data_IF_732581220116
#
_entry.id   IF_732581220116
#
_cell.length_a   1.000
_cell.length_b   1.000
_cell.length_c   1.000
_cell.angle_alpha   90.00
_cell.angle_beta   90.00
_cell.angle_gamma   90.00
#
_symmetry.space_group_name_H-M   'P 1'
#
loop_
_entity.id
_entity.type
_entity.pdbx_description
1 polymer ?
#
# COMPACT_ATOMS: atom_id res chain seq x y z
N UNK A 1 -18.14 -68.30 25.00
CA UNK A 1 -19.23 -67.47 25.27
C UNK A 1 -18.48 -65.60 25.51
N UNK A 2 -18.63 -65.25 24.48
CA UNK A 2 -17.85 -63.79 24.05
C UNK A 2 -17.14 -63.09 24.89
N UNK A 3 -16.47 -62.33 24.15
CA UNK A 3 -16.57 -61.27 23.39
C UNK A 3 -15.70 -60.68 21.93
N UNK A 4 -15.73 -60.17 21.40
CA UNK A 4 -14.89 -58.96 20.49
C UNK A 4 -15.16 -57.86 19.89
N UNK A 5 -15.04 -56.71 20.05
CA UNK A 5 -15.52 -55.56 19.86
C UNK A 5 -14.16 -54.80 18.61
N UNK A 6 -15.19 -54.67 17.39
CA UNK A 6 -14.76 -53.25 17.18
C UNK A 6 -13.78 -52.86 16.17
N UNK A 7 -14.01 -53.01 14.88
CA UNK A 7 -13.33 -52.22 14.21
C UNK A 7 -13.29 -50.62 13.29
N UNK A 8 -12.49 -50.17 13.18
CA UNK A 8 -12.88 -48.78 12.72
C UNK A 8 -12.42 -47.96 11.31
N UNK A 9 -13.56 -47.96 10.48
CA UNK A 9 -13.14 -47.73 9.32
C UNK A 9 -12.92 -46.25 8.63
N UNK A 10 -11.42 -46.26 8.65
CA UNK A 10 -11.28 -44.69 7.73
C UNK A 10 -10.78 -44.93 6.04
N UNK A 11 -11.44 -43.90 5.53
CA UNK A 11 -11.18 -44.34 4.61
C UNK A 11 -9.77 -43.25 3.80
N UNK A 12 -9.41 -44.68 2.69
CA UNK A 12 -7.95 -44.30 2.08
C UNK A 12 -7.81 -43.07 1.49
N UNK A 13 -6.33 -42.20 1.72
CA UNK A 13 -6.23 -41.08 0.75
C UNK A 13 -5.60 -41.08 -0.51
N UNK A 14 -6.07 -40.57 -1.10
CA UNK A 14 -5.37 -40.84 -2.46
C UNK A 14 -4.29 -39.63 -2.86
N UNK A 15 -2.91 -40.05 -3.43
CA UNK A 15 -1.94 -39.45 -3.56
C UNK A 15 -1.76 -38.90 -5.09
N UNK A 16 -1.64 -37.84 -4.72
CA UNK A 16 -1.01 -37.11 -6.53
C UNK A 16 -0.04 -36.13 -6.23
N UNK A 17 1.14 -36.54 -6.77
CA UNK A 17 2.30 -35.94 -6.56
C UNK A 17 1.90 -34.75 -7.78
N UNK A 18 1.84 -33.20 -7.30
CA UNK A 18 1.39 -32.32 -7.66
C UNK A 18 2.17 -31.23 -8.03
N UNK A 19 3.66 -31.28 -8.01
CA UNK A 19 4.86 -30.61 -7.45
C UNK A 19 4.18 -28.70 -8.69
N UNK A 20 3.61 -28.09 -7.73
CA UNK A 20 3.32 -27.15 -8.13
C UNK A 20 4.65 -25.73 -8.35
N UNK A 21 4.48 -25.60 -9.71
CA UNK A 21 5.83 -24.77 -9.93
C UNK A 21 5.37 -23.60 -9.05
N UNK A 22 6.68 -22.61 -8.52
CA UNK A 22 6.82 -21.60 -7.76
C UNK A 22 5.90 -20.08 -8.52
N UNK A 23 5.14 -19.29 -8.44
CA UNK A 23 5.00 -18.31 -8.91
C UNK A 23 6.51 -17.33 -8.80
N UNK A 24 6.44 -16.45 -10.06
CA UNK A 24 7.57 -15.73 -10.13
C UNK A 24 7.54 -14.68 -8.49
N UNK A 25 8.71 -14.31 -8.06
CA UNK A 25 8.35 -13.63 -6.94
C UNK A 25 8.33 -14.20 -5.05
N UNK A 26 8.71 -15.60 -5.30
CA UNK A 26 8.62 -16.16 -4.13
C UNK A 26 10.39 -17.22 -3.86
N UNK A 27 11.17 -16.08 -3.38
CA UNK A 27 12.10 -16.57 -2.85
C UNK A 27 12.37 -17.38 -1.78
N UNK A 28 13.03 -18.50 -0.94
CA UNK A 28 12.93 -18.98 0.40
C UNK A 28 13.79 -18.07 0.71
N UNK A 29 12.97 -17.46 2.05
CA UNK A 29 13.97 -16.66 2.88
C UNK A 29 14.70 -17.64 3.94
N UNK A 30 15.95 -17.27 4.21
CA UNK A 30 17.12 -18.23 5.04
C UNK A 30 16.08 -18.02 6.87
N UNK A 31 16.30 -19.27 7.61
CA UNK A 31 15.61 -19.56 8.56
C UNK A 31 16.22 -18.75 9.82
N UNK A 32 17.84 -18.23 9.60
CA UNK A 32 18.22 -17.39 10.87
C UNK A 32 18.11 -16.13 10.52
N UNK A 33 17.12 -15.30 11.40
CA UNK A 33 17.23 -13.87 11.41
C UNK A 33 18.76 -12.76 11.61
N UNK A 34 18.76 -11.95 11.04
CA UNK A 34 20.20 -11.34 11.12
C UNK A 34 20.61 -11.68 12.48
N UNK A 35 22.04 -11.47 13.42
CA UNK A 35 22.53 -11.41 14.79
C UNK A 35 22.74 -9.81 14.78
N UNK A 36 22.50 -8.79 13.49
CA UNK A 36 22.69 -7.19 13.88
C UNK A 36 22.25 -7.00 12.73
N UNK A 37 21.88 -5.63 12.62
CA UNK A 37 21.55 -4.92 11.63
C UNK A 37 22.05 -3.12 12.21
N UNK A 38 22.31 -2.68 11.18
CA UNK A 38 23.35 -1.31 11.30
C UNK A 38 22.91 -0.50 10.05
N UNK A 39 22.44 0.69 10.58
CA UNK A 39 21.88 1.98 9.76
C UNK A 39 23.14 3.19 10.08
N UNK A 40 23.49 3.55 8.68
CA UNK A 40 24.73 4.54 8.66
C UNK A 40 24.21 5.85 7.81
N UNK A 41 23.80 7.03 8.65
CA UNK A 41 23.77 7.85 7.29
C UNK A 41 25.06 9.37 7.64
N UNK A 42 25.27 9.58 6.38
CA UNK A 42 26.99 10.57 6.36
C UNK A 42 25.92 11.71 6.35
N UNK A 43 27.21 12.97 6.75
CA UNK A 43 27.22 13.82 7.22
C UNK A 43 27.82 14.46 5.38
N UNK A 44 27.13 16.02 4.98
CA UNK A 44 28.11 16.10 3.69
C UNK A 44 27.54 16.31 2.76
N UNK A 45 26.39 15.97 2.43
CA UNK A 45 25.49 15.66 1.28
C UNK A 45 25.21 17.46 1.19
N UNK A 46 25.66 17.63 -0.74
CA UNK A 46 25.59 19.34 -0.91
C UNK A 46 24.32 19.43 -1.01
N UNK A 47 23.96 20.68 -1.59
CA UNK A 47 22.68 20.80 -1.98
C UNK A 47 22.26 20.74 -3.34
N UNK A 48 21.16 19.58 -3.25
CA UNK A 48 20.90 19.37 -4.53
C UNK A 48 19.86 19.93 -5.53
N UNK A 49 20.50 19.89 -6.23
CA UNK A 49 19.77 20.63 -7.48
C UNK A 49 19.21 20.01 -8.45
N UNK A 50 18.02 21.12 -9.37
CA UNK A 50 17.72 20.14 -11.13
C UNK A 50 18.33 19.75 -11.88
N UNK A 51 18.57 18.70 -12.39
CA UNK A 51 19.62 18.10 -13.12
C UNK A 51 21.00 17.31 -12.51
N UNK A 52 21.00 17.66 -10.99
CA UNK A 52 22.35 17.09 -10.44
C UNK A 52 22.12 15.42 -10.89
N UNK A 53 23.25 14.74 -10.65
CA UNK A 53 23.25 13.20 -10.77
C UNK A 53 23.43 12.97 -9.53
N UNK A 54 22.55 12.42 -8.94
CA UNK A 54 22.55 11.89 -7.30
C UNK A 54 23.24 11.22 -7.07
N UNK A 55 23.81 9.85 -7.85
CA UNK A 55 24.40 9.15 -7.69
C UNK A 55 25.73 9.04 -7.42
N UNK A 56 26.61 10.54 -8.19
CA UNK A 56 27.62 11.19 -8.21
C UNK A 56 27.75 12.48 -6.96
N UNK A 57 26.56 12.12 -6.60
CA UNK A 57 26.87 13.43 -5.17
C UNK A 57 26.64 12.78 -3.57
N UNK A 58 26.30 11.12 -4.00
CA UNK A 58 26.17 10.20 -2.60
C UNK A 58 26.98 9.29 -3.05
N UNK A 59 27.31 8.66 -3.61
CA UNK A 59 28.54 7.41 -3.81
C UNK A 59 29.50 7.99 -2.76
N UNK A 60 30.54 9.48 -2.95
CA UNK A 60 32.13 9.55 -2.54
C UNK A 60 31.80 9.67 -0.61
N UNK A 61 30.48 9.79 -0.31
CA UNK A 61 30.05 9.83 1.26
C UNK A 61 29.46 8.39 1.38
N UNK A 62 29.47 7.20 1.04
CA UNK A 62 28.96 5.95 1.11
C UNK A 62 30.17 4.98 1.57
N UNK A 63 30.40 4.52 2.50
CA UNK A 63 30.83 2.87 2.58
C UNK A 63 30.13 1.73 1.98
N UNK A 64 29.83 1.46 0.40
CA UNK A 64 28.84 0.62 0.03
C UNK A 64 29.77 -0.47 -0.48
N UNK A 65 28.29 -2.40 0.39
CA UNK A 65 29.11 -3.40 0.01
C UNK A 65 28.13 -3.96 -0.39
N UNK A 66 28.07 -5.58 -1.22
CA UNK A 66 27.66 -6.09 -1.92
C UNK A 66 26.58 -6.14 -0.30
N UNK A 67 24.98 -6.80 -0.95
CA UNK A 67 24.06 -6.88 -0.01
C UNK A 67 23.98 -5.78 0.66
N UNK A 68 24.33 -4.41 0.91
CA UNK A 68 23.43 -3.31 1.72
C UNK A 68 22.13 -2.72 0.79
N UNK A 69 21.27 -2.05 1.56
CA UNK A 69 20.55 -1.12 1.48
C UNK A 69 20.51 0.45 1.27
N UNK A 70 20.52 1.11 0.54
CA UNK A 70 20.62 2.20 0.25
C UNK A 70 19.58 3.37 -0.06
N UNK A 71 18.89 3.80 1.28
CA UNK A 71 17.67 4.50 1.48
C UNK A 71 17.99 5.87 0.86
N UNK A 72 17.19 6.40 0.28
CA UNK A 72 17.19 8.01 0.20
C UNK A 72 15.87 8.86 0.03
N UNK A 73 15.83 9.71 0.62
CA UNK A 73 14.61 10.67 0.77
C UNK A 73 13.89 10.99 -0.87
N UNK A 74 12.52 11.18 -0.53
CA UNK A 74 11.91 11.93 -1.74
C UNK A 74 12.56 13.07 -2.55
N UNK A 75 12.68 14.20 -1.27
CA UNK A 75 13.07 15.27 -1.62
C UNK A 75 14.46 15.68 -2.46
N UNK A 76 15.64 14.90 -1.87
CA UNK A 76 16.32 15.34 -3.00
C UNK A 76 16.58 13.89 -4.52
N UNK A 77 15.99 13.00 -4.84
CA UNK A 77 15.28 12.57 -5.72
C UNK A 77 14.25 13.74 -6.52
N UNK A 78 13.68 14.26 -6.03
CA UNK A 78 12.47 15.25 -6.62
C UNK A 78 13.45 16.81 -7.09
N UNK A 79 14.00 17.02 -5.97
CA UNK A 79 15.40 18.03 -6.61
C UNK A 79 15.89 18.08 -7.45
N UNK A 80 16.69 16.20 -7.98
CA UNK A 80 17.48 16.33 -8.68
C UNK A 80 16.53 16.37 -10.13
N UNK A 81 15.67 15.78 -10.20
CA UNK A 81 14.35 15.62 -10.91
C UNK A 81 13.75 16.94 -11.36
N UNK A 82 13.90 18.25 -10.91
CA UNK A 82 13.33 19.29 -11.20
C UNK A 82 11.72 19.35 -10.58
N UNK A 83 11.41 18.79 -9.68
CA UNK A 83 10.60 18.30 -8.78
C UNK A 83 10.15 19.95 -8.10
N UNK A 84 10.68 20.78 -8.28
CA UNK A 84 10.81 22.06 -7.45
C UNK A 84 9.90 22.93 -8.25
N UNK A 85 8.63 23.14 -7.59
CA UNK A 85 7.88 24.41 -8.28
C UNK A 85 7.48 25.56 -7.86
N UNK A 86 6.64 26.35 -8.68
CA UNK A 86 6.65 27.85 -7.71
C UNK A 86 5.13 27.36 -7.93
N UNK A 87 4.72 28.56 -7.23
CA UNK A 87 2.68 28.85 -7.06
C UNK A 87 1.85 28.65 -5.63
N UNK A 88 0.90 28.28 -5.62
CA UNK A 88 0.39 28.36 -4.53
C UNK A 88 0.18 26.77 -4.05
N UNK A 89 0.41 26.24 -3.05
CA UNK A 89 0.74 25.02 -2.70
C UNK A 89 -0.73 24.11 -2.94
N UNK A 90 -2.06 24.67 -2.46
CA UNK A 90 -3.20 23.71 -2.77
C UNK A 90 -3.21 24.10 -3.98
N UNK A 91 -3.04 24.34 -4.91
CA UNK A 91 -3.08 24.22 -6.74
C UNK A 91 -2.71 23.39 -6.90
N UNK A 92 -1.24 23.02 -6.38
CA UNK A 92 -0.63 22.29 -6.58
C UNK A 92 -0.97 20.49 -5.58
N UNK A 93 -1.39 20.55 -4.61
CA UNK A 93 -2.01 19.59 -4.03
C UNK A 93 -3.19 18.88 -4.40
N UNK A 94 -4.05 20.05 -5.15
CA UNK A 94 -4.89 19.47 -6.02
C UNK A 94 -4.72 18.89 -7.61
N UNK A 95 -3.52 19.02 -7.99
CA UNK A 95 -2.72 18.98 -9.65
C UNK A 95 -2.40 17.30 -8.82
N UNK A 96 -2.09 16.67 -7.69
CA UNK A 96 -1.15 16.00 -7.46
C UNK A 96 -2.19 14.86 -6.90
N UNK A 97 -3.74 15.29 -6.55
CA UNK A 97 -4.48 14.58 -6.35
C UNK A 97 -5.46 13.92 -7.38
N UNK A 98 -5.37 12.09 -6.90
CA UNK A 98 -6.38 11.46 -7.87
C UNK A 98 -7.88 11.79 -6.85
N UNK A 99 -7.87 11.33 -5.72
CA UNK A 99 -9.13 11.27 -4.89
C UNK A 99 -9.01 12.16 -3.12
N UNK A 100 -10.01 12.82 -3.10
CA UNK A 100 -9.94 12.87 -1.54
C UNK A 100 -10.20 11.81 -0.74
N UNK A 101 -9.89 12.04 0.51
CA UNK A 101 -9.93 11.11 1.54
C UNK A 101 -10.73 11.41 2.74
N UNK A 102 -10.12 12.21 3.43
CA UNK A 102 -10.72 12.89 4.46
C UNK A 102 -10.12 14.45 4.31
N UNK A 103 -11.02 15.45 4.85
CA UNK A 103 -10.74 16.89 5.06
C UNK A 103 -11.22 17.17 6.06
N UNK A 104 -10.32 18.18 7.32
CA UNK A 104 -10.45 18.80 8.35
C UNK A 104 -9.73 20.18 8.61
N UNK A 105 -10.41 20.91 8.66
CA UNK A 105 -9.86 22.38 8.22
C UNK A 105 -8.55 22.51 7.06
N UNK A 106 -7.22 23.06 7.09
CA UNK A 106 -6.68 22.83 6.31
C UNK A 106 -5.38 21.41 6.00
N UNK A 107 -6.12 20.53 6.86
CA UNK A 107 -5.59 19.53 6.67
C UNK A 107 -6.49 18.06 5.74
N UNK A 108 -5.75 17.85 4.56
CA UNK A 108 -6.27 17.19 3.48
C UNK A 108 -5.08 15.63 3.49
N UNK A 109 -6.51 14.47 3.83
CA UNK A 109 -5.74 13.38 2.92
C UNK A 109 -6.45 12.84 1.86
N UNK A 110 -5.38 12.27 1.06
CA UNK A 110 -5.59 12.18 -0.34
C UNK A 110 -4.81 11.24 -0.95
N UNK A 111 -5.71 10.02 -2.14
CA UNK A 111 -5.13 9.28 -2.59
C UNK A 111 -4.19 10.18 -3.95
N UNK A 112 -2.64 10.14 -4.06
CA UNK A 112 -2.35 11.32 -5.07
C UNK A 112 -1.93 10.13 -6.20
N UNK A 113 -1.43 10.46 -7.19
CA UNK A 113 -1.24 9.78 -8.83
C UNK A 113 -0.28 8.77 -8.30
N UNK A 114 0.65 8.38 -7.45
CA UNK A 114 1.56 7.23 -7.28
C UNK A 114 0.11 6.61 -6.16
N UNK A 115 -0.69 6.51 -5.91
CA UNK A 115 -1.63 5.40 -5.35
C UNK A 115 -1.47 5.83 -3.98
N UNK A 116 -0.78 6.64 -3.19
CA UNK A 116 -0.25 6.53 -1.82
C UNK A 116 -1.37 7.35 -1.44
N UNK A 117 -1.85 7.12 0.04
CA UNK A 117 -2.57 7.71 0.50
C UNK A 117 -1.97 8.73 1.82
N UNK A 118 -1.81 9.79 1.71
CA UNK A 118 -0.76 10.65 2.73
C UNK A 118 -1.49 12.39 2.71
N UNK A 119 -1.40 13.24 3.93
CA UNK A 119 -1.81 14.09 3.84
C UNK A 119 -0.73 15.13 2.48
N UNK A 120 -1.77 16.15 1.96
CA UNK A 120 -1.21 17.12 1.00
C UNK A 120 -0.79 16.41 -0.35
N UNK A 121 -1.02 14.87 -0.59
CA UNK A 121 -0.67 14.86 -1.64
C UNK A 121 1.26 14.03 -1.53
N UNK A 122 1.45 14.23 -0.57
CA UNK A 122 3.22 14.32 -0.56
C UNK A 122 3.89 15.87 -0.96
N UNK A 123 2.58 16.69 -1.14
CA UNK A 123 3.36 18.14 -1.64
C UNK A 123 4.30 18.71 -0.17
N UNK A 124 5.13 18.67 -0.04
CA UNK A 124 6.28 19.95 0.99
C UNK A 124 6.99 21.09 0.62
N UNK A 125 6.64 22.31 1.82
CA UNK A 125 6.78 23.78 1.53
C UNK A 125 8.02 23.86 2.44
N UNK A 126 8.84 22.10 3.14
CA UNK A 126 9.81 22.91 3.89
C UNK A 126 11.10 22.81 3.46
N UNK A 127 12.05 23.54 3.87
CA UNK A 127 13.53 23.24 3.13
C UNK A 127 13.60 23.68 1.56
N UNK A 128 12.65 24.84 1.23
CA UNK A 128 13.02 25.28 0.23
C UNK A 128 12.60 26.48 0.37
N UNK A 129 12.71 27.50 -1.06
CA UNK A 129 12.59 29.06 -0.81
C UNK A 129 11.23 29.41 -0.80
N UNK A 130 10.81 30.59 -0.11
CA UNK A 130 9.21 31.12 -0.10
C UNK A 130 8.53 31.31 -1.57
N UNK A 131 7.59 30.60 -1.54
CA UNK A 131 7.08 30.50 -2.63
C UNK A 131 7.46 29.16 -3.39
N UNK A 132 8.17 28.64 -3.18
CA UNK A 132 8.21 27.15 -3.99
C UNK A 132 8.26 25.66 -3.10
N UNK A 133 7.32 24.85 -3.82
CA UNK A 133 6.98 23.55 -3.19
C UNK A 133 7.69 22.35 -4.10
N UNK A 134 7.81 21.28 -2.89
CA UNK A 134 8.52 20.42 -3.74
C UNK A 134 7.51 19.32 -3.90
N UNK A 135 7.30 18.65 -5.57
CA UNK A 135 6.57 17.15 -5.26
C UNK A 135 7.15 16.27 -5.51
N UNK A 136 6.21 15.08 -5.14
CA UNK A 136 7.00 13.65 -5.05
C UNK A 136 7.71 13.34 -6.45
N UNK A 137 8.47 12.62 -6.38
CA UNK A 137 9.47 11.77 -8.11
C UNK A 137 7.74 11.75 -8.89
N UNK A 138 8.06 11.35 -9.76
CA UNK A 138 6.88 11.25 -11.06
C UNK A 138 6.61 9.76 -11.37
N UNK A 139 8.11 9.58 -10.71
CA UNK A 139 8.16 7.77 -11.00
C UNK A 139 9.15 6.97 -9.75
N UNK A 140 9.50 7.20 -8.62
CA UNK A 140 10.09 6.36 -7.39
C UNK A 140 10.40 5.65 -7.74
N UNK A 141 9.89 4.96 -7.88
CA UNK A 141 10.61 3.12 -8.70
C UNK A 141 11.46 3.41 -9.77
N UNK A 142 11.49 3.69 -10.49
CA UNK A 142 12.13 4.09 -11.57
C UNK A 142 13.51 5.08 -11.26
N UNK A 143 12.83 5.96 -10.34
CA UNK A 143 14.12 6.30 -9.92
C UNK A 143 15.01 5.87 -8.98
N UNK A 144 14.53 4.89 -8.19
CA UNK A 144 15.31 3.73 -7.37
C UNK A 144 15.92 3.13 -8.51
N UNK A 145 15.66 2.54 -9.25
CA UNK A 145 16.33 1.67 -10.69
C UNK A 145 17.31 2.32 -11.24
N UNK A 146 17.16 3.44 -11.52
CA UNK A 146 18.44 4.80 -12.38
C UNK A 146 19.23 4.52 -10.93
N UNK A 147 18.84 5.05 -10.16
CA UNK A 147 20.45 5.17 -8.56
C UNK A 147 20.96 3.91 -8.48
N UNK A 148 20.52 2.52 -8.50
CA UNK A 148 20.87 0.88 -8.09
C UNK A 148 21.76 0.85 -9.52
N UNK A 149 21.20 0.98 -10.75
CA UNK A 149 22.22 0.83 -11.81
C UNK A 149 23.25 1.58 -11.91
N UNK A 150 23.25 3.21 -11.94
CA UNK A 150 24.62 3.99 -11.22
C UNK A 150 25.31 3.14 -10.37
N UNK A 151 25.18 2.93 -9.40
CA UNK A 151 25.77 2.28 -8.06
C UNK A 151 26.76 1.01 -8.38
N UNK A 152 25.53 0.09 -9.43
CA UNK A 152 26.28 -0.70 -9.88
C UNK A 152 27.72 -0.53 -11.05
N UNK A 153 27.16 0.08 -12.03
CA UNK A 153 28.44 0.49 -13.00
C UNK A 153 29.34 1.56 -12.51
N UNK A 154 29.27 2.38 -11.20
CA UNK A 154 30.51 3.08 -10.33
C UNK A 154 31.30 2.49 -9.79
N UNK A 155 30.45 1.55 -9.05
CA UNK A 155 30.93 0.50 -7.60
C UNK A 155 31.70 -0.47 -8.14
N UNK A 156 30.45 -1.50 -8.92
CA UNK A 156 30.50 -2.95 -8.95
C UNK A 156 29.93 -3.45 -8.00
N UNK A 157 29.16 -2.81 -7.05
CA UNK A 157 28.29 -3.51 -5.92
C UNK A 157 27.24 -3.95 -6.64
N UNK A 158 26.16 -4.87 -5.43
CA UNK A 158 24.79 -4.94 -5.63
C UNK A 158 24.40 -4.57 -4.63
N UNK A 159 23.56 -4.00 -4.99
CA UNK A 159 22.42 -3.27 -3.77
C UNK A 159 21.10 -3.02 -3.69
N UNK A 160 20.45 -2.91 -2.92
CA UNK A 160 18.81 -2.19 -2.56
C UNK A 160 18.70 -1.28 -2.83
N UNK A 161 17.72 -0.26 -3.06
CA UNK A 161 17.97 0.82 -3.37
C UNK A 161 16.02 1.24 -2.61
N UNK A 162 16.03 1.84 -1.87
CA UNK A 162 14.44 2.18 -1.47
C UNK A 162 14.79 3.95 -1.17
N UNK A 163 13.48 4.49 -2.05
CA UNK A 163 13.25 5.87 -1.87
C UNK A 163 12.26 5.93 -1.04
N UNK A 164 11.80 6.97 0.38
CA UNK A 164 11.31 7.62 0.90
C UNK A 164 10.37 8.45 1.32
N UNK A 165 9.71 9.02 2.16
CA UNK A 165 8.93 9.64 1.93
C UNK A 165 8.09 9.88 3.65
N UNK A 166 8.06 11.10 4.13
CA UNK A 166 7.61 11.22 5.58
C UNK A 166 6.13 10.88 5.30
N UNK A 167 5.67 9.87 6.05
CA UNK A 167 4.01 9.50 6.18
C UNK A 167 3.21 9.79 8.09
N UNK A 168 2.18 10.46 7.92
CA UNK A 168 1.15 9.94 8.96
C UNK A 168 0.84 8.68 8.98
N UNK A 169 0.35 7.85 9.75
CA UNK A 169 -0.80 6.81 9.75
C UNK A 169 -2.32 6.90 10.90
N UNK A 170 -2.65 5.81 10.12
CA UNK A 170 -3.97 5.82 10.80
C UNK A 170 -3.89 5.15 12.43
N UNK A 171 -4.79 5.70 13.25
CA UNK A 171 -4.76 4.92 14.88
C UNK A 171 -3.42 5.57 15.60
N UNK A 172 -2.51 6.13 14.98
CA UNK A 172 -1.59 6.35 16.09
C UNK A 172 -1.15 8.05 15.51
N UNK A 173 -0.44 8.28 16.56
CA UNK A 173 0.05 10.27 16.82
C UNK A 173 1.43 9.88 16.47
N UNK A 174 2.20 10.99 15.80
CA UNK A 174 3.40 10.69 14.71
C UNK A 174 3.42 10.61 13.75
N UNK A 175 4.57 10.84 12.74
CA UNK A 175 5.39 10.43 11.37
C UNK A 175 6.46 9.78 11.21
N UNK A 176 5.93 8.35 10.56
CA UNK A 176 7.41 7.83 9.98
C UNK A 176 7.85 7.42 8.83
N UNK A 177 8.75 7.48 8.01
CA UNK A 177 9.07 7.50 6.76
C UNK A 177 8.34 6.23 6.46
N UNK A 178 8.04 6.00 4.97
CA UNK A 178 7.60 4.90 4.51
C UNK A 178 8.09 4.76 2.87
N UNK A 179 8.19 3.26 2.60
CA UNK A 179 9.02 3.74 0.92
C UNK A 179 7.83 3.86 0.08
N UNK A 180 8.85 4.66 -0.92
CA UNK A 180 7.59 5.51 -2.03
C UNK A 180 8.21 4.83 -2.94
N UNK A 181 9.64 4.05 -3.38
CA UNK A 181 10.26 3.87 -4.56
C UNK A 181 11.29 2.79 -4.32
N UNK A 182 11.21 2.08 -4.44
CA UNK A 182 12.41 0.61 -4.22
C UNK A 182 12.62 0.32 -5.84
N UNK A 183 14.18 -0.18 -5.79
CA UNK A 183 14.85 -1.11 -6.17
C UNK A 183 15.95 -1.83 -5.89
N UNK A 184 15.74 -3.32 -6.62
CA UNK A 184 16.66 -4.68 -6.14
C UNK A 184 16.78 -5.16 -4.55
N UNK A 185 15.06 -4.90 -4.12
CA UNK A 185 14.97 -5.07 -2.82
C UNK A 185 13.69 -5.98 -2.74
N UNK A 186 13.62 -6.90 -1.82
CA UNK A 186 12.36 -7.65 -1.52
C UNK A 186 11.35 -6.33 -0.50
N UNK A 187 10.46 -6.18 -1.22
CA UNK A 187 9.51 -5.27 -0.35
C UNK A 187 8.34 -5.45 0.24
N UNK A 188 7.98 -7.16 0.32
CA UNK A 188 7.21 -7.64 0.88
C UNK A 188 7.18 -9.23 1.20
N UNK A 189 7.97 -9.40 2.27
CA UNK A 189 8.22 -10.95 3.04
C UNK A 189 7.28 -11.57 3.27
N UNK A 190 6.35 -12.21 2.07
CA UNK A 190 5.31 -13.01 2.46
C UNK A 190 5.76 -14.71 2.96
N UNK A 191 5.00 -14.90 4.26
CA UNK A 191 5.04 -16.59 4.79
C UNK A 191 4.15 -16.86 4.18
N UNK A 192 3.19 -16.56 3.44
CA UNK A 192 2.12 -17.32 3.22
C UNK A 192 2.51 -18.96 2.59
N UNK A 193 1.63 -19.87 2.93
CA UNK A 193 2.18 -21.24 3.11
C UNK A 193 3.73 -21.90 3.82
N UNK A 194 3.96 -20.82 4.67
CA UNK A 194 4.81 -21.33 5.15
C UNK A 194 4.76 -22.31 6.30
N UNK A 195 5.34 -23.25 7.46
CA UNK A 195 5.09 -23.47 8.79
C UNK A 195 6.12 -23.05 9.96
N UNK A 196 5.38 -22.99 10.61
CA UNK A 196 6.19 -22.04 12.31
C UNK A 196 6.93 -23.14 12.57
N UNK A 197 7.61 -23.14 13.77
CA UNK A 197 8.60 -24.51 14.55
C UNK A 197 7.15 -24.79 15.07
N UNK A 198 5.94 -24.85 15.06
CA UNK A 198 5.03 -25.21 16.18
C UNK A 198 3.90 -26.13 15.15
N UNK A 199 4.83 -26.40 13.37
CA UNK A 199 3.81 -26.81 12.89
C UNK A 199 2.41 -26.37 12.35
N UNK A 200 2.38 -24.78 12.74
CA UNK A 200 1.38 -24.03 12.16
C UNK A 200 1.36 -23.43 10.85
N UNK A 201 0.09 -22.89 9.76
CA UNK A 201 0.67 -22.73 8.88
C UNK A 201 0.26 -21.01 8.85
N UNK A 202 1.67 -20.45 8.43
CA UNK A 202 1.34 -18.90 8.10
C UNK A 202 0.47 -18.68 7.18
N UNK A 203 -0.60 -18.16 7.18
CA UNK A 203 -1.99 -17.81 6.48
C UNK A 203 -1.57 -16.33 6.03
N UNK A 204 -1.51 -15.73 6.96
CA UNK A 204 -1.22 -14.10 6.83
C UNK A 204 -0.50 -13.43 7.42
N UNK A 205 1.19 -13.45 7.30
CA UNK A 205 2.32 -12.60 7.74
C UNK A 205 3.15 -12.28 6.06
N UNK A 206 3.01 -10.95 5.84
CA UNK A 206 4.00 -10.14 4.96
C UNK A 206 4.37 -8.95 5.50
N UNK A 207 5.38 -8.86 6.58
CA UNK A 207 5.64 -7.83 6.73
C UNK A 207 6.22 -7.11 5.71
N UNK A 208 5.89 -5.53 5.28
CA UNK A 208 6.48 -4.81 4.67
C UNK A 208 7.86 -4.06 4.57
N UNK A 209 8.79 -5.05 4.83
CA UNK A 209 10.40 -4.92 4.95
C UNK A 209 10.56 -3.84 4.69
N UNK A 210 10.63 -3.17 3.62
CA UNK A 210 10.66 -1.85 3.12
C UNK A 210 10.17 -0.28 3.42
N UNK A 211 9.42 -0.77 4.23
CA UNK A 211 8.68 0.32 5.31
C UNK A 211 9.44 0.05 6.43
N UNK A 212 9.89 -1.30 7.13
CA UNK A 212 10.64 -1.15 8.25
C UNK A 212 12.32 -0.70 8.09
N UNK A 213 12.64 -0.67 6.38
CA UNK A 213 13.88 -0.01 6.71
C UNK A 213 13.58 1.32 6.52
N UNK A 214 13.03 1.92 6.02
CA UNK A 214 12.44 3.25 5.76
C UNK A 214 12.58 4.04 7.35
N UNK A 215 11.44 3.32 8.15
CA UNK A 215 11.39 3.86 9.67
C UNK A 215 12.98 3.22 9.83
N UNK A 216 13.28 2.59 9.89
CA UNK A 216 14.79 2.72 10.22
C UNK A 216 15.96 3.32 9.98
N UNK A 217 15.91 3.87 8.46
CA UNK A 217 16.97 5.08 7.79
C UNK A 217 16.59 6.02 8.70
N UNK A 218 15.26 6.49 9.34
CA UNK A 218 14.83 7.84 9.31
C UNK A 218 15.48 8.13 10.45
N UNK A 219 15.77 7.59 11.69
CA UNK A 219 16.33 7.20 13.21
C UNK A 219 17.91 8.28 12.80
N UNK A 220 18.63 6.94 11.90
CA UNK A 220 19.72 7.71 11.77
C UNK A 220 20.35 9.39 10.68
N UNK A 221 18.85 9.49 10.06
CA UNK A 221 18.95 10.37 9.34
C UNK A 221 18.64 11.87 10.13
N UNK A 222 17.98 11.90 10.70
CA UNK A 222 17.27 12.77 11.57
C UNK A 222 17.04 14.06 11.01
N UNK A 223 15.88 14.49 11.53
CA UNK A 223 15.17 15.80 10.26
C UNK A 223 15.77 16.78 10.13
N UNK A 224 16.79 17.08 11.45
CA UNK A 224 17.71 18.60 10.61
C UNK A 224 18.97 18.62 10.89
N UNK A 225 19.75 17.05 10.48
CA UNK A 225 20.90 17.37 10.21
C UNK A 225 21.59 17.05 8.61
N UNK A 226 20.28 17.30 7.69
CA UNK A 226 20.47 17.51 6.39
C UNK A 226 21.69 15.87 5.89
N UNK A 227 20.91 14.95 6.54
CA UNK A 227 21.58 13.77 6.14
C UNK A 227 20.39 12.43 4.74
N UNK A 228 19.90 12.99 3.32
CA UNK A 228 18.89 12.45 2.65
C UNK A 228 19.43 11.40 2.40
N UNK A 229 20.54 10.83 2.75
CA UNK A 229 20.91 9.27 2.18
C UNK A 229 21.28 8.50 3.77
N UNK A 230 21.32 7.36 3.53
CA UNK A 230 22.00 6.03 4.55
C UNK A 230 21.77 5.12 4.32
N UNK A 231 22.89 4.39 4.25
CA UNK A 231 23.07 2.50 4.48
C UNK A 231 22.62 1.77 5.60
N UNK A 232 21.77 0.48 5.40
CA UNK A 232 21.09 0.19 6.09
C UNK A 232 21.79 -1.40 5.49
N UNK A 233 23.26 -2.11 6.57
CA UNK A 233 23.93 -3.30 6.38
C UNK A 233 23.25 -4.15 7.55
N UNK A 234 23.17 -5.67 7.02
CA UNK A 234 22.94 -6.80 7.71
C UNK A 234 21.39 -7.71 7.28
N UNK A 235 20.83 -6.76 6.57
CA UNK A 235 19.69 -7.75 5.37
C UNK A 235 20.09 -8.00 4.18
N UNK A 236 21.04 -8.46 3.82
CA UNK A 236 21.65 -9.07 2.59
C UNK A 236 20.59 -9.98 2.32
N UNK A 237 19.90 -10.69 2.60
CA UNK A 237 18.65 -11.64 2.40
C UNK A 237 17.57 -10.92 1.66
N UNK A 238 17.16 -9.87 1.51
CA UNK A 238 16.68 -8.39 1.41
C UNK A 238 16.81 -8.58 -0.44
N UNK A 239 18.29 -8.57 -0.57
CA UNK A 239 18.30 -7.92 -2.09
C UNK A 239 18.35 -8.76 -3.08
N UNK A 240 17.74 -8.02 -4.06
CA UNK A 240 17.95 -9.22 -5.01
C UNK A 240 19.38 -9.21 -5.27
N UNK A 241 19.47 -10.07 -6.48
CA UNK A 241 20.36 -10.33 -7.52
C UNK A 241 20.72 -9.31 -8.56
N UNK A 242 21.65 -9.02 -8.86
CA UNK A 242 22.52 -7.81 -9.66
C UNK A 242 21.24 -8.17 -11.02
N UNK A 243 20.87 -6.72 -11.98
CA UNK A 243 19.93 -6.49 -13.05
C UNK A 243 18.09 -7.48 -12.46
N UNK A 244 18.19 -7.78 -11.53
CA UNK A 244 16.90 -7.99 -10.63
C UNK A 244 16.30 -7.04 -9.94
N UNK A 245 15.49 -5.73 -10.66
CA UNK A 245 14.82 -4.79 -9.55
C UNK A 245 13.50 -5.29 -8.86
N UNK A 246 12.66 -6.20 -9.05
CA UNK A 246 11.34 -6.50 -8.36
C UNK A 246 10.93 -5.71 -8.55
N UNK A 247 9.45 -5.58 -7.87
CA UNK A 247 8.17 -4.70 -8.36
C UNK A 247 8.34 -3.70 -7.86
N UNK A 248 8.94 -3.34 -6.96
CA UNK A 248 9.01 -1.90 -6.63
C UNK A 248 8.06 -1.73 -5.50
N UNK A 249 7.75 -0.42 -4.59
CA UNK A 249 7.28 0.27 -3.74
C UNK A 249 5.78 0.37 -3.98
N UNK A 250 5.51 0.23 -5.28
CA UNK A 250 3.97 0.34 -5.71
C UNK A 250 2.97 -0.98 -5.18
N UNK A 251 3.96 -1.91 -5.12
CA UNK A 251 3.53 -3.28 -4.79
C UNK A 251 3.00 -3.36 -2.91
N UNK A 252 3.07 -2.34 -2.21
CA UNK A 252 2.83 -2.25 -1.37
C UNK A 252 1.72 -1.17 -0.95
N UNK A 253 0.99 -0.73 -2.29
CA UNK A 253 -0.21 -0.19 -2.14
C UNK A 253 -1.37 -1.13 -2.30
N UNK A 254 -2.25 -0.96 -1.60
CA UNK A 254 -3.48 -1.80 -1.64
C UNK A 254 -4.38 -1.20 -2.73
N UNK A 255 -5.05 -1.89 -3.30
CA UNK A 255 -5.85 -1.07 -4.69
C UNK A 255 -7.18 -0.84 -4.45
N UNK A 256 -7.27 0.29 -4.86
CA UNK A 256 -9.09 0.38 -4.52
C UNK A 256 -9.62 -1.07 -4.28
N UNK A 257 -10.49 -0.76 -3.50
CA UNK A 257 -11.83 -2.20 -2.97
C UNK A 257 -10.98 -3.19 -2.39
N UNK A 258 -9.81 -3.08 -2.13
CA UNK A 258 -8.97 -3.92 -1.10
C UNK A 258 -8.37 -2.95 0.26
N UNK A 259 -9.05 -1.77 0.35
CA UNK A 259 -8.68 -0.85 1.02
C UNK A 259 -10.12 -0.60 1.64
N UNK A 260 -9.90 -0.96 2.89
CA UNK A 260 -11.37 -1.02 4.02
C UNK A 260 -11.33 0.72 4.73
N UNK A 261 -10.37 1.37 4.16
CA UNK A 261 -10.29 3.21 4.76
C UNK A 261 -10.12 3.52 2.97
N UNK A 262 -10.86 3.39 2.16
CA UNK A 262 -10.42 4.62 1.41
C UNK A 262 -11.46 5.66 1.42
N UNK A 263 -12.39 6.08 2.27
CA UNK A 263 -12.36 6.95 2.74
C UNK A 263 -12.67 7.55 3.83
N UNK A 264 -12.45 8.46 4.62
CA UNK A 264 -13.20 9.71 5.60
C UNK A 264 -14.30 8.84 6.03
N UNK A 265 -14.32 8.48 7.41
CA UNK A 265 -15.89 8.05 8.00
C UNK A 265 -17.36 9.13 7.23
N UNK A 266 -16.77 10.51 7.72
CA UNK A 266 -18.02 11.35 6.84
C UNK A 266 -18.12 11.63 5.39
N UNK A 267 -16.72 11.77 4.85
CA UNK A 267 -17.09 11.66 3.16
C UNK A 267 -17.51 10.38 2.83
N UNK A 268 -17.57 9.05 3.57
CA UNK A 268 -17.72 7.82 3.17
C UNK A 268 -19.32 8.32 3.21
N UNK A 269 -20.57 8.42 3.86
CA UNK A 269 -21.27 9.14 4.31
C UNK A 269 -21.78 9.89 3.09
N UNK A 270 -21.27 11.22 2.91
CA UNK A 270 -21.59 11.81 1.98
C UNK A 270 -21.67 11.34 0.42
N UNK A 271 -20.45 10.38 0.17
CA UNK A 271 -20.28 9.33 -1.08
C UNK A 271 -21.47 9.08 -1.42
N UNK A 272 -21.72 7.92 -0.44
CA UNK A 272 -22.99 7.07 -0.26
C UNK A 272 -24.48 7.68 -0.74
N UNK A 273 -24.63 9.00 -0.34
CA UNK A 273 -26.00 9.81 0.17
C UNK A 273 -25.92 10.18 -1.78
N UNK A 274 -24.58 10.81 -1.90
CA UNK A 274 -24.52 11.40 -3.44
C UNK A 274 -24.67 10.27 -4.83
N UNK A 275 -24.73 8.67 -4.17
CA UNK A 275 -24.50 7.93 -5.40
C UNK A 275 -23.81 7.99 -6.36
N UNK A 276 -23.07 8.66 -6.63
CA UNK A 276 -21.89 8.65 -7.98
C UNK A 276 -21.30 7.65 -8.11
N UNK A 277 -21.43 6.96 -9.47
CA UNK A 277 -20.88 5.99 -9.59
C UNK A 277 -19.83 5.93 -9.62
N UNK A 278 -18.58 6.96 -9.53
CA UNK A 278 -17.12 7.03 -9.66
C UNK A 278 -16.68 6.85 -8.08
N UNK A 279 -17.66 7.42 -7.00
CA UNK A 279 -17.27 7.27 -5.94
C UNK A 279 -17.64 5.70 -5.26
N UNK A 280 -17.93 4.72 -5.98
CA UNK A 280 -18.12 3.68 -5.51
C UNK A 280 -16.60 2.46 -5.43
N UNK A 281 -16.14 3.12 -6.12
CA UNK A 281 -14.26 1.93 -6.37
C UNK A 281 -13.82 1.56 -4.83
N UNK A 282 -13.99 2.76 -3.92
CA UNK A 282 -13.31 2.93 -2.84
C UNK A 282 -14.51 1.76 -1.81
N UNK A 283 -15.44 1.73 -2.29
CA UNK A 283 -16.65 1.10 -1.25
C UNK A 283 -15.96 -0.29 -1.40
N UNK A 284 -15.63 -1.07 -3.07
CA UNK A 284 -15.09 -2.02 -3.40
C UNK A 284 -15.72 -3.08 -3.93
N UNK A 285 -15.55 -4.15 -4.12
CA UNK A 285 -16.70 -4.90 -5.08
C UNK A 285 -17.74 -5.28 -4.23
N UNK A 286 -18.45 -5.93 -5.10
CA UNK A 286 -19.82 -6.19 -4.37
C UNK A 286 -20.04 -6.93 -2.94
N UNK A 287 -20.63 -6.79 -1.78
CA UNK A 287 -20.25 -7.59 -0.90
C UNK A 287 -21.77 -8.57 -0.92
N UNK A 288 -21.15 -10.19 -0.38
CA UNK A 288 -22.29 -11.23 -0.32
C UNK A 288 -22.95 -11.02 0.04
N UNK A 289 -24.14 -11.48 -0.28
CA UNK A 289 -25.68 -11.12 -0.49
C UNK A 289 -26.26 -11.05 1.28
N UNK A 290 -25.30 -11.83 1.70
CA UNK A 290 -25.27 -11.69 3.43
C UNK A 290 -25.13 -11.07 4.69
N UNK A 291 -24.43 -10.57 4.11
CA UNK A 291 -23.74 -9.27 4.29
C UNK A 291 -24.58 -7.71 4.33
N UNK A 292 -25.02 -7.93 2.85
CA UNK A 292 -25.51 -6.30 2.50
C UNK A 292 -26.81 -6.63 2.76
N UNK A 293 -27.72 -7.91 3.32
CA UNK A 293 -28.93 -8.54 4.59
C UNK A 293 -28.58 -8.02 5.49
N UNK A 294 -28.21 -8.57 5.93
CA UNK A 294 -27.24 -7.86 7.68
C UNK A 294 -27.29 -6.27 7.69
N UNK A 295 -26.55 -5.68 6.94
CA UNK A 295 -26.45 -4.39 6.73
C UNK A 295 -27.81 -3.76 6.60
N UNK A 296 -28.59 -3.73 5.67
CA UNK A 296 -29.43 -3.76 5.93
C UNK A 296 -30.83 -3.59 7.10
N UNK A 297 -30.95 -4.87 7.63
CA UNK A 297 -31.48 -5.13 8.90
C UNK A 297 -30.81 -4.51 9.63
N UNK A 298 -29.72 -4.42 10.08
CA UNK A 298 -29.22 -2.91 11.33
C UNK A 298 -29.86 -1.56 11.35
N UNK A 299 -30.29 -1.48 9.55
CA UNK A 299 -30.64 0.09 9.33
C UNK A 299 -32.13 0.01 9.43
N UNK A 300 -32.87 -1.34 9.59
CA UNK A 300 -34.22 -0.93 10.15
C UNK A 300 -34.99 -1.07 9.06
N UNK A 301 -33.90 -1.61 7.65
CA UNK A 301 -34.74 -2.36 6.76
C UNK A 301 -34.62 -3.59 5.90
N UNK A 302 -35.15 -4.68 6.84
CA UNK A 302 -35.04 -5.94 6.55
C UNK A 302 -35.28 -6.63 4.81
N UNK A 303 -34.14 -7.19 4.39
CA UNK A 303 -34.20 -7.84 3.84
C UNK A 303 -34.21 -9.03 3.24
N UNK A 304 -34.87 -9.87 2.21
CA UNK A 304 -34.84 -11.34 1.79
C UNK A 304 -33.76 -11.69 0.63
N UNK A 305 -32.93 -12.85 0.75
CA UNK A 305 -32.21 -13.15 -0.05
C UNK A 305 -33.22 -14.19 -0.97
N UNK A 306 -33.26 -13.64 -2.43
CA UNK A 306 -33.97 -14.22 -3.58
C UNK A 306 -32.51 -15.25 -4.07
N UNK A 307 -31.94 -14.90 -4.72
CA UNK A 307 -30.36 -15.20 -4.80
C UNK A 307 -29.24 -15.00 -4.51
N UNK A 308 -27.89 -15.30 -5.35
CA UNK A 308 -26.55 -14.44 -4.91
C UNK A 308 -26.65 -12.99 -5.10
N UNK A 309 -27.21 -12.93 -6.32
CA UNK A 309 -27.54 -11.80 -7.49
C UNK A 309 -28.78 -11.13 -6.66
N UNK A 310 -29.98 -11.44 -6.13
CA UNK A 310 -31.11 -11.02 -6.11
C UNK A 310 -31.48 -10.47 -4.65
N UNK A 311 -31.33 -9.27 -4.04
CA UNK A 311 -32.22 -9.12 -2.55
C UNK A 311 -33.07 -8.05 -2.57
N UNK A 312 -34.54 -8.57 -1.70
CA UNK A 312 -35.68 -7.79 -2.16
C UNK A 312 -35.47 -7.50 -0.97
N UNK A 313 -36.35 -5.59 -0.39
CA UNK A 313 -36.62 -4.93 0.42
C UNK A 313 -37.77 -4.63 0.40
N UNK A 314 -38.65 -5.54 1.26
CA UNK A 314 -40.59 -5.36 1.07
C UNK A 314 -41.38 -3.87 1.66
N UNK A 315 -40.31 -3.99 2.92
CA UNK A 315 -40.42 -2.87 3.59
C UNK A 315 -39.51 -1.93 4.03
N UNK A 316 -39.34 -0.35 3.97
CA UNK A 316 -38.04 0.12 4.58
C UNK A 316 -38.02 1.91 3.84
N UNK A 317 -37.26 2.44 4.32
CA UNK A 317 -36.96 3.64 3.66
C UNK A 317 -36.39 3.50 1.93
N UNK A 318 -36.58 3.83 1.18
CA UNK A 318 -35.58 3.54 -0.42
C UNK A 318 -34.63 4.42 -0.58
N UNK A 319 -34.49 5.14 0.20
CA UNK A 319 -33.12 6.31 0.15
C UNK A 319 -32.39 5.58 1.37
N UNK A 320 -32.55 5.39 2.60
CA UNK A 320 -31.37 4.59 3.24
C UNK A 320 -31.02 3.11 2.82
N UNK A 321 -32.26 2.30 2.07
CA UNK A 321 -31.81 1.60 1.24
C UNK A 321 -30.88 1.36 -0.10
N UNK A 322 -31.15 2.61 -0.76
CA UNK A 322 -30.26 2.88 -1.88
C UNK A 322 -28.69 2.94 -1.11
N UNK A 323 -28.96 4.11 0.03
CA UNK A 323 -27.50 4.63 0.41
C UNK A 323 -26.75 3.29 0.77
N UNK A 324 -27.08 2.48 1.41
CA UNK A 324 -26.89 0.97 2.36
C UNK A 324 -26.22 -0.05 0.82
N UNK A 325 -26.97 0.17 -0.07
CA UNK A 325 -26.61 -0.79 -1.30
C UNK A 325 -25.32 -0.31 -1.78
N UNK A 326 -25.53 1.29 -2.20
CA UNK A 326 -24.44 1.91 -2.65
C UNK A 326 -23.21 1.25 -2.16
N UNK A 327 -23.31 1.42 -0.76
CA UNK A 327 -21.64 1.70 -0.08
C UNK A 327 -21.08 -0.25 0.17
N UNK A 328 -22.45 -0.74 0.01
CA UNK A 328 -21.97 -2.52 -0.57
C UNK A 328 -21.55 -3.22 -1.66
N UNK A 329 -21.60 -2.13 -2.64
CA UNK A 329 -21.39 -2.05 -4.10
C UNK A 329 -22.46 -2.90 -4.87
N UNK A 330 -23.57 -2.60 -4.32
CA UNK A 330 -25.49 -2.86 -4.93
C UNK A 330 -25.60 -1.69 -5.57
N UNK A 331 -27.06 -2.10 -6.32
CA UNK A 331 -27.95 -0.77 -6.92
C UNK A 331 -29.17 -1.51 -6.77
N UNK A 332 -29.92 -0.13 -6.62
CA UNK A 332 -31.53 -0.60 -6.50
C UNK A 332 -31.96 -0.32 -7.58
N UNK A 333 -33.12 -1.20 -8.20
CA UNK A 333 -33.78 -0.99 -9.37
C UNK A 333 -34.64 0.24 -9.00
N UNK A 334 -34.78 0.35 -10.45
CA UNK A 334 -36.02 1.29 -10.91
C UNK A 334 -37.52 0.53 -10.19
N UNK A 335 -38.30 1.04 -9.77
CA UNK A 335 -39.23 0.76 -9.33
C UNK A 335 -40.27 0.44 -10.62
N UNK A 336 -40.93 -0.78 -11.16
CA UNK A 336 -41.74 -1.41 -12.08
C UNK A 336 -42.90 -0.41 -12.30
N UNK A 337 -43.78 0.10 -13.43
CA UNK A 337 -45.00 0.52 -13.48
C UNK A 337 -45.91 0.41 -12.50
N UNK A 338 -45.99 -0.93 -12.05
CA UNK A 338 -47.41 -1.69 -11.10
C UNK A 338 -46.74 -1.22 -9.57
N UNK A 339 -45.74 -0.75 -9.02
CA UNK A 339 -45.24 -0.37 -7.86
C UNK A 339 -46.01 -1.06 -6.69
N UNK A 340 -46.31 -2.67 -6.57
CA UNK A 340 -46.42 -3.20 -5.89
C UNK A 340 -45.59 -4.56 -5.24
N UNK A 341 -44.41 -4.47 -5.67
CA UNK A 341 -43.18 -4.79 -5.43
C UNK A 341 -42.52 -4.27 -4.41
N UNK A 342 -41.81 -5.20 -3.49
CA UNK A 342 -40.83 -4.42 -2.67
C UNK A 342 -39.32 -3.80 -3.87
N UNK A 343 -38.59 -3.16 -3.37
CA UNK A 343 -37.35 -2.90 -3.65
C UNK A 343 -36.10 -3.97 -3.64
N UNK A 344 -36.10 -4.07 -5.54
CA UNK A 344 -35.27 -4.84 -5.74
C UNK A 344 -33.69 -4.52 -6.25
N UNK A 345 -32.72 -4.80 -5.53
CA UNK A 345 -31.74 -4.86 -5.08
C UNK A 345 -30.43 -6.16 -5.76
N UNK A 346 -29.43 -5.01 -7.00
CA UNK A 346 -28.47 -5.99 -8.02
C UNK A 346 -27.23 -5.97 -7.36
N UNK A 347 -26.25 -6.34 -7.49
CA UNK A 347 -24.93 -6.01 -7.59
C UNK A 347 -24.56 -5.17 -8.79
N UNK A 348 -23.88 -4.45 -8.39
CA UNK A 348 -23.15 -3.37 -9.49
C UNK A 348 -22.75 -3.42 -10.69
N UNK A 349 -21.83 -4.97 -10.13
CA UNK A 349 -21.11 -5.39 -11.81
C UNK A 349 -21.14 -6.78 -11.43
N UNK A 350 -21.73 -7.30 -12.43
CA UNK A 350 -22.32 -8.97 -12.41
C UNK A 350 -20.65 -9.91 -11.29
#
# INVERSE_FOLDING_TARGET
MRRRAADDDRPRRHGGDGRRRPRPGHRPVSSEAPARVSVHAPDGVPEVRAGDDLAALLLPLLDLADGDILVVTSKVVSKAEGRVVTGDREEWIDAETERQVAVRGATRIVRNRLGLTMAAAGVDASNVTAGAVVLLPVDPDASARRLREAVAERTGRNVGVIVTDTAGRPWREGQTDIAIGAAGVVVLESFAGRTDEHGNELAVTAPAVADQVAGAAELAQGKLAARPCAVLRGRADLVLGPGEHGPGAGALIRPDGGDMFGFGAREAVVAAVAGRPEDRRPFGAPAAAGDLAAALARTGNPATIVAEDDVRCAAGSPAAVAIVAFAHGWMVDEPGPEGRGGLRIRPATP
#
